data_IF_058163774277
#
_entry.id   IF_058163774277
#
_cell.length_a   1.000
_cell.length_b   1.000
_cell.length_c   1.000
_cell.angle_alpha   90.00
_cell.angle_beta   90.00
_cell.angle_gamma   90.00
#
_symmetry.space_group_name_H-M   'P 1'
#
loop_
_entity.id
_entity.type
_entity.pdbx_description
1 polymer ?
#
# COMPACT_ATOMS: atom_id res chain seq x y z
N UNK A 1 -7.93 -27.39 -10.16
CA UNK A 1 -9.01 -27.05 -11.08
C UNK A 1 -8.74 -26.06 -12.28
N UNK A 2 -9.57 -25.74 -13.25
CA UNK A 2 -8.65 -25.83 -14.19
C UNK A 2 -8.39 -24.27 -15.12
N UNK A 3 -7.01 -24.18 -15.25
CA UNK A 3 -6.15 -23.36 -15.60
C UNK A 3 -6.48 -21.96 -16.23
N UNK A 4 -7.53 -21.39 -15.64
CA UNK A 4 -7.77 -20.13 -16.69
C UNK A 4 -8.79 -19.08 -15.20
N UNK A 5 -7.57 -18.51 -14.64
CA UNK A 5 -8.43 -17.95 -13.19
C UNK A 5 -8.85 -16.45 -13.91
N UNK A 6 -9.91 -16.54 -13.33
CA UNK A 6 -10.59 -15.27 -13.97
C UNK A 6 -9.80 -14.01 -13.05
N UNK A 7 -9.27 -13.44 -14.48
CA UNK A 7 -8.71 -12.30 -14.18
C UNK A 7 -9.78 -11.04 -13.57
N UNK A 8 -9.57 -10.69 -12.94
CA UNK A 8 -10.66 -9.58 -12.11
C UNK A 8 -10.44 -8.50 -13.39
N UNK A 9 -11.49 -8.05 -13.74
CA UNK A 9 -11.82 -6.87 -14.74
C UNK A 9 -11.67 -5.73 -14.77
N UNK A 10 -10.80 -5.14 -13.25
CA UNK A 10 -10.83 -3.99 -13.34
C UNK A 10 -9.94 -3.28 -14.02
N UNK A 11 -10.37 -1.96 -14.55
CA UNK A 11 -9.48 -0.51 -15.19
C UNK A 11 -8.09 -0.31 -14.37
N UNK A 12 -6.92 -0.37 -14.78
CA UNK A 12 -5.94 0.17 -14.01
C UNK A 12 -6.21 1.61 -13.99
N UNK A 13 -6.12 3.09 -13.22
CA UNK A 13 -6.71 3.65 -12.74
C UNK A 13 -5.98 4.70 -13.84
N UNK A 14 -6.58 5.91 -14.82
CA UNK A 14 -6.81 6.07 -15.84
C UNK A 14 -5.29 7.27 -15.83
N UNK A 15 -4.98 7.80 -14.34
CA UNK A 15 -4.20 8.75 -14.19
C UNK A 15 -3.02 8.37 -13.28
N UNK A 16 -2.51 7.37 -13.75
CA UNK A 16 -1.08 6.41 -12.81
C UNK A 16 -0.25 7.31 -13.48
N UNK A 17 0.79 7.87 -12.38
CA UNK A 17 1.95 7.94 -13.07
C UNK A 17 2.66 6.65 -13.61
N UNK A 18 3.74 6.72 -14.25
CA UNK A 18 4.39 5.69 -15.13
C UNK A 18 5.10 4.38 -14.38
N UNK A 19 5.40 5.06 -13.02
CA UNK A 19 5.69 4.43 -12.34
C UNK A 19 4.46 3.31 -11.47
N UNK A 20 3.53 4.37 -11.36
CA UNK A 20 2.25 3.19 -10.11
C UNK A 20 1.50 2.50 -11.67
N UNK A 21 1.36 2.90 -12.78
CA UNK A 21 1.53 2.01 -14.02
C UNK A 21 2.11 0.87 -14.15
N UNK A 22 3.47 0.64 -14.02
CA UNK A 22 4.42 -0.23 -14.10
C UNK A 22 3.85 -1.25 -12.72
N UNK A 23 3.54 -0.64 -11.72
CA UNK A 23 3.71 -1.40 -10.58
C UNK A 23 2.59 -2.32 -10.53
N UNK A 24 1.20 -1.34 -10.64
CA UNK A 24 -0.19 -2.11 -11.19
C UNK A 24 -0.18 -3.33 -12.41
N UNK A 25 0.86 -3.44 -13.21
CA UNK A 25 1.27 -4.36 -14.01
C UNK A 25 1.85 -5.59 -13.47
N UNK A 26 3.07 -5.23 -12.75
CA UNK A 26 3.48 -6.28 -12.03
C UNK A 26 2.33 -7.27 -11.81
N UNK A 27 1.63 -6.02 -10.36
CA UNK A 27 0.80 -6.77 -9.48
C UNK A 27 -0.08 -7.91 -9.91
N UNK A 28 -0.77 -7.26 -11.77
CA UNK A 28 -1.74 -7.87 -12.51
C UNK A 28 -0.98 -9.41 -12.85
N UNK A 29 -0.17 -9.76 -13.27
CA UNK A 29 0.78 -10.77 -13.40
C UNK A 29 1.38 -11.37 -11.78
N UNK A 30 1.01 -11.22 -10.68
CA UNK A 30 1.53 -12.16 -9.76
C UNK A 30 0.38 -12.90 -9.08
N UNK A 31 -0.60 -13.46 -9.47
CA UNK A 31 -1.49 -14.50 -9.41
C UNK A 31 -2.22 -14.12 -8.74
N UNK A 32 -2.30 -12.84 -7.85
CA UNK A 32 -3.28 -12.65 -7.27
C UNK A 32 -4.51 -12.14 -7.70
N UNK A 33 -6.00 -12.47 -7.11
CA UNK A 33 -7.23 -11.92 -6.95
C UNK A 33 -7.66 -10.87 -6.43
N UNK A 34 -7.27 -9.57 -7.73
CA UNK A 34 -7.06 -8.10 -7.07
C UNK A 34 -8.58 -7.31 -7.54
N UNK A 35 -8.63 -6.41 -6.56
CA UNK A 35 -9.40 -5.84 -7.19
C UNK A 35 -9.07 -4.43 -7.02
N UNK A 36 -9.43 -3.49 -7.99
CA UNK A 36 -9.00 -1.99 -8.18
C UNK A 36 -9.95 -1.18 -7.73
N UNK A 37 -9.58 -0.12 -6.69
CA UNK A 37 -10.81 0.49 -5.75
C UNK A 37 -10.29 1.75 -5.61
N UNK A 38 -11.19 2.81 -6.02
CA UNK A 38 -11.09 4.13 -5.69
C UNK A 38 -10.67 4.79 -4.28
N UNK A 39 -9.82 5.62 -3.75
CA UNK A 39 -9.93 5.74 -2.15
C UNK A 39 -11.55 5.77 -1.72
N UNK A 40 -12.24 6.32 -2.35
CA UNK A 40 -13.65 6.81 -1.57
C UNK A 40 -14.15 5.63 -1.32
N UNK A 41 -14.08 4.02 -2.50
CA UNK A 41 -14.50 3.08 -2.19
C UNK A 41 -13.94 2.42 -0.66
N UNK A 42 -13.14 2.87 -0.24
CA UNK A 42 -12.13 1.55 0.59
C UNK A 42 -12.83 1.54 2.31
N UNK A 43 -13.74 2.54 3.26
CA UNK A 43 -14.07 2.37 3.82
C UNK A 43 -15.82 1.31 3.50
N UNK A 44 -16.28 1.09 2.67
CA UNK A 44 -16.90 0.04 2.28
C UNK A 44 -16.29 -1.46 1.92
N UNK A 45 -14.81 -1.51 1.70
CA UNK A 45 -15.03 -2.89 0.50
C UNK A 45 -13.36 -3.15 1.63
N UNK A 46 -12.76 -2.65 2.68
CA UNK A 46 -12.20 -2.79 3.86
C UNK A 46 -12.31 -3.89 4.57
N UNK A 47 -13.48 -4.06 5.07
CA UNK A 47 -13.54 -5.25 5.92
C UNK A 47 -14.17 -6.57 5.16
N UNK A 48 -13.99 -6.66 3.91
CA UNK A 48 -14.15 -7.60 2.54
C UNK A 48 -12.73 -7.74 1.88
N UNK A 49 -11.57 -7.42 2.85
CA UNK A 49 -10.51 -7.37 1.92
C UNK A 49 -9.56 -8.80 2.79
N UNK A 50 -8.57 -9.21 2.62
CA UNK A 50 -7.45 -9.56 3.67
C UNK A 50 -6.02 -8.69 3.01
N UNK A 51 -5.64 -8.23 2.22
CA UNK A 51 -4.65 -7.74 1.81
C UNK A 51 -5.09 -6.20 1.09
N UNK A 52 -4.54 -5.34 1.38
CA UNK A 52 -4.76 -3.86 1.24
C UNK A 52 -3.34 -3.10 0.20
N UNK A 53 -3.26 -2.89 -0.84
CA UNK A 53 -1.81 -2.44 -1.64
C UNK A 53 -2.04 -1.00 -1.63
N UNK A 54 -1.36 0.30 -1.43
CA UNK A 54 -1.53 1.46 -2.01
C UNK A 54 -0.23 1.19 -2.92
N UNK A 55 -0.52 2.14 -4.00
CA UNK A 55 1.04 2.38 -4.99
C UNK A 55 1.02 3.84 -5.34
N UNK A 56 2.17 4.50 -4.94
CA UNK A 56 2.27 6.19 -5.03
C UNK A 56 1.74 6.91 -3.53
N UNK A 57 1.30 7.92 -3.48
CA UNK A 57 0.84 9.21 -2.75
C UNK A 57 -0.27 9.08 -2.66
N UNK A 58 -1.39 9.77 -2.10
CA UNK A 58 -2.69 9.72 -1.95
C UNK A 58 -2.97 10.32 0.02
N UNK A 59 -4.21 11.57 -0.59
CA UNK A 59 -4.60 11.62 0.69
C UNK A 59 -5.69 10.95 1.46
N UNK A 60 -5.95 10.33 2.51
CA UNK A 60 -7.57 9.96 2.80
C UNK A 60 -7.66 10.88 3.67
N UNK A 61 -9.06 10.51 3.35
CA UNK A 61 -9.74 11.51 4.37
C UNK A 61 -10.28 10.53 5.69
N UNK A 62 -10.86 11.48 6.57
CA UNK A 62 -11.26 10.92 7.55
C UNK A 62 -11.69 9.26 8.01
N UNK A 63 -12.97 9.28 6.87
CA UNK A 63 -13.36 8.06 7.05
C UNK A 63 -12.61 6.97 6.49
N UNK A 64 -11.79 7.12 6.07
CA UNK A 64 -10.44 6.23 5.48
C UNK A 64 -9.94 5.90 6.15
N UNK A 65 -9.19 6.98 6.74
CA UNK A 65 -8.17 6.66 7.79
C UNK A 65 -8.78 5.57 9.02
N UNK A 66 -10.04 6.27 9.09
CA UNK A 66 -10.36 5.39 10.49
C UNK A 66 -10.97 3.88 10.19
N UNK A 67 -11.15 3.89 8.64
CA UNK A 67 -11.44 1.80 8.02
C UNK A 67 -10.01 1.63 8.19
N UNK A 68 -9.01 2.22 7.78
CA UNK A 68 -7.66 1.73 7.72
C UNK A 68 -7.38 1.16 9.03
N UNK A 69 -7.31 1.86 9.82
CA UNK A 69 -7.32 1.97 11.07
C UNK A 69 -8.31 0.41 11.69
N UNK A 70 -9.25 0.39 11.91
CA UNK A 70 -9.74 -0.85 11.80
C UNK A 70 -9.55 -1.94 11.41
N UNK A 71 -9.29 -1.48 10.15
CA UNK A 71 -8.77 -3.12 9.20
C UNK A 71 -7.43 -3.63 9.88
N UNK A 72 -6.40 -2.77 10.03
CA UNK A 72 -5.15 -3.07 10.54
C UNK A 72 -5.87 -4.01 12.17
N UNK A 73 -6.36 -3.39 12.78
CA UNK A 73 -6.43 -3.66 14.14
C UNK A 73 -7.13 -5.29 14.07
N UNK A 74 -7.71 -5.56 13.10
CA UNK A 74 -8.65 -6.65 12.67
C UNK A 74 -8.08 -8.29 11.76
N UNK A 75 -6.37 -7.59 11.38
CA UNK A 75 -5.60 -7.98 11.45
C UNK A 75 -5.03 -8.18 9.71
N UNK A 76 -6.29 -7.07 9.22
CA UNK A 76 -5.83 -6.89 7.50
C UNK A 76 -4.07 -6.28 7.67
N UNK A 77 -4.07 -6.95 6.24
CA UNK A 77 -2.18 -6.54 5.99
C UNK A 77 -2.38 -5.16 5.03
N UNK A 78 -1.62 -4.27 5.41
CA UNK A 78 -1.55 -3.01 4.77
C UNK A 78 -0.19 -3.03 3.76
N UNK A 79 0.14 -3.11 2.51
CA UNK A 79 1.24 -2.78 1.75
C UNK A 79 1.51 -1.50 1.44
N UNK A 80 2.22 -0.69 1.67
CA UNK A 80 2.26 0.85 0.98
C UNK A 80 3.54 0.93 0.42
N UNK A 81 3.37 1.13 -1.41
CA UNK A 81 4.41 1.05 -2.10
C UNK A 81 4.68 2.69 -2.52
N UNK A 82 5.96 2.86 -2.42
CA UNK A 82 6.49 4.45 -2.66
C UNK A 82 5.70 5.10 -1.69
N UNK A 83 4.78 5.38 -0.80
CA UNK A 83 4.79 5.96 0.02
C UNK A 83 3.92 5.09 0.97
N UNK A 84 3.50 6.38 2.26
CA UNK A 84 2.83 5.61 3.24
C UNK A 84 1.00 6.61 3.29
N UNK A 85 1.10 6.81 1.99
CA UNK A 85 -0.01 8.19 2.21
C UNK A 85 0.26 9.11 3.28
N UNK A 86 -0.77 9.31 3.51
CA UNK A 86 -0.51 10.67 4.80
C UNK A 86 -1.09 9.89 6.26
N UNK A 87 -0.50 8.38 6.06
CA UNK A 87 -1.19 8.01 7.46
C UNK A 87 0.51 7.18 7.85
N UNK A 88 1.42 7.87 8.09
CA UNK A 88 2.79 6.86 8.49
C UNK A 88 2.72 6.56 9.42
N UNK A 89 1.64 7.67 10.62
CA UNK A 89 1.38 6.52 11.92
C UNK A 89 0.56 5.37 12.13
N UNK A 90 -0.27 5.07 10.90
CA UNK A 90 -0.79 3.67 10.95
C UNK A 90 0.25 2.44 10.59
N UNK A 91 1.76 2.93 10.10
CA UNK A 91 2.78 1.84 9.81
C UNK A 91 4.08 1.84 10.77
N UNK A 92 3.35 3.25 11.95
CA UNK A 92 4.84 3.23 12.52
C UNK A 92 6.15 3.35 11.98
N UNK A 93 6.35 3.95 10.68
CA UNK A 93 7.40 5.05 10.04
C UNK A 93 6.92 6.64 10.16
N UNK A 94 8.37 7.16 9.83
CA UNK A 94 8.00 8.51 10.09
C UNK A 94 8.51 9.10 9.01
N UNK A 95 8.08 10.14 8.00
CA UNK A 95 8.53 10.38 6.59
C UNK A 95 9.99 11.05 6.54
N UNK A 96 10.42 11.00 5.93
CA UNK A 96 11.90 11.74 5.96
C UNK A 96 11.35 13.05 5.31
N UNK A 97 12.01 13.88 5.69
CA UNK A 97 11.70 15.26 4.89
C UNK A 97 12.79 15.97 4.34
N UNK A 98 12.49 16.47 2.97
CA UNK A 98 13.98 17.39 1.96
C UNK A 98 13.88 18.81 3.46
N UNK A 99 14.92 19.49 3.24
CA UNK A 99 15.20 20.68 4.14
C UNK A 99 13.56 21.75 3.17
N UNK A 100 13.50 21.72 2.21
CA UNK A 100 12.07 21.96 2.29
C UNK A 100 11.13 21.81 2.67
N UNK A 101 10.76 20.66 3.44
CA UNK A 101 9.32 20.48 3.99
C UNK A 101 8.92 19.17 3.21
N UNK A 102 9.09 18.74 1.60
CA UNK A 102 8.60 18.05 0.83
C UNK A 102 9.25 16.77 1.17
N UNK A 103 8.30 15.72 1.50
CA UNK A 103 8.38 14.37 1.53
C UNK A 103 9.37 13.96 0.61
N UNK A 104 10.99 13.32 0.94
CA UNK A 104 11.78 12.73 0.19
C UNK A 104 10.86 11.46 0.01
N UNK A 105 10.90 11.23 -1.14
CA UNK A 105 10.75 10.47 -1.67
C UNK A 105 11.67 9.54 -2.06
N UNK A 106 12.04 8.64 -1.52
CA UNK A 106 12.98 7.72 -1.61
C UNK A 106 12.93 7.15 -2.86
N UNK A 107 13.60 7.88 -3.69
CA UNK A 107 14.22 6.82 -4.72
C UNK A 107 15.06 5.69 -4.69
N UNK A 108 14.82 4.50 -4.30
CA UNK A 108 15.74 3.63 -3.93
C UNK A 108 16.44 3.64 -2.08
N UNK A 109 15.26 3.67 -1.51
CA UNK A 109 15.42 3.67 0.11
C UNK A 109 14.85 2.52 0.88
N UNK A 110 15.71 1.73 1.76
CA UNK A 110 15.58 0.67 2.60
C UNK A 110 14.56 1.42 3.92
N UNK A 111 13.73 0.58 4.05
CA UNK A 111 13.01 0.84 5.89
C UNK A 111 13.56 -0.31 6.49
N UNK A 112 14.53 0.00 7.66
CA UNK A 112 15.07 -0.48 8.90
C UNK A 112 13.93 -0.07 10.34
N UNK A 113 13.55 -1.50 10.69
CA UNK A 113 12.79 -1.40 11.74
C UNK A 113 13.86 -0.87 12.85
N UNK A 114 13.83 -0.07 13.89
CA UNK A 114 15.09 0.48 15.24
C UNK A 114 14.24 -0.48 16.06
N UNK A 115 12.73 -1.03 16.57
CA UNK A 115 12.27 -1.69 17.59
C UNK A 115 10.93 -2.55 17.27
N UNK A 116 11.10 -3.39 18.21
CA UNK A 116 9.66 -4.50 17.60
C UNK A 116 8.39 -3.68 17.41
N UNK A 117 7.87 -4.02 16.64
CA UNK A 117 6.40 -3.77 15.77
C UNK A 117 6.26 -4.69 15.73
N UNK A 118 4.93 -5.23 16.18
CA UNK A 118 3.84 -5.95 15.76
C UNK A 118 3.42 -5.92 14.83
N UNK A 119 3.18 -4.73 14.08
CA UNK A 119 2.95 -4.81 12.27
C UNK A 119 4.31 -5.18 11.37
N UNK A 120 5.65 -5.45 12.10
CA UNK A 120 6.95 -5.48 11.02
C UNK A 120 7.57 -6.64 12.02
N UNK A 121 7.52 -8.01 11.88
CA UNK A 121 7.95 -9.15 12.28
C UNK A 121 9.34 -9.11 12.22
N UNK A 122 10.57 -9.17 12.83
CA UNK A 122 11.88 -8.73 13.00
C UNK A 122 12.39 -10.08 12.35
N UNK A 123 11.80 -11.34 12.07
CA UNK A 123 12.10 -12.67 11.33
C UNK A 123 11.92 -11.85 10.22
N UNK A 124 11.17 -11.01 9.04
CA UNK A 124 10.76 -10.71 8.06
C UNK A 124 12.26 -9.73 7.18
N UNK A 125 13.44 -9.76 7.95
CA UNK A 125 14.39 -8.71 8.01
C UNK A 125 14.19 -7.86 6.91
N UNK A 126 15.06 -7.48 5.88
CA UNK A 126 14.86 -6.37 5.20
C UNK A 126 13.96 -6.33 4.16
N UNK A 127 12.44 -5.78 4.41
CA UNK A 127 11.91 -5.66 3.79
C UNK A 127 10.99 -5.09 2.31
N UNK A 128 11.44 -5.79 1.36
CA UNK A 128 12.16 -5.05 -0.26
C UNK A 128 10.71 -4.48 -0.43
N UNK A 129 11.17 -2.84 0.03
CA UNK A 129 9.95 -1.83 -1.17
C UNK A 129 10.80 -1.54 -2.69
N UNK A 130 9.69 -2.41 -3.42
CA UNK A 130 10.20 -1.43 -4.79
C UNK A 130 9.87 -0.18 -4.84
N UNK A 131 10.54 1.25 -5.62
CA UNK A 131 9.98 1.45 -6.73
C UNK A 131 10.78 3.54 -6.54
N UNK A 132 11.25 3.27 -7.60
CA UNK A 132 12.02 4.63 -8.29
C UNK A 132 13.39 4.92 -8.69
#
# INVERSE_FOLDING_TARGET
>A
MTATGRISSGVIPLNARLYEAFACYRLAHAGFLLDWLLPAELPARLPHLSVLITIGHGAFGDATRLALNQFLESGGIWIAIGSPCDAPDLLGVEPQLHPSGAPVQLGEGYACAERENPLFKRDWELLHGFGG
#
